data_IF_068356463240
#
_entry.id   IF_068356463240
#
_cell.length_a   1.000
_cell.length_b   1.000
_cell.length_c   1.000
_cell.angle_alpha   90.00
_cell.angle_beta   90.00
_cell.angle_gamma   90.00
#
_symmetry.space_group_name_H-M   'P 1'
#
loop_
_entity.id
_entity.type
_entity.pdbx_description
1 polymer ?
#
# COMPACT_ATOMS: atom_id res chain seq x y z
N UNK A 1 2.11 13.48 18.03
CA UNK A 1 2.47 12.86 17.85
C UNK A 1 3.92 13.24 16.63
N UNK A 2 4.86 13.31 16.45
CA UNK A 2 5.62 13.51 15.25
C UNK A 2 5.25 11.86 14.18
N UNK A 3 5.33 12.05 13.14
CA UNK A 3 5.46 10.53 12.21
C UNK A 3 6.48 10.78 11.79
N UNK A 4 7.03 9.27 11.05
CA UNK A 4 8.20 8.63 11.17
C UNK A 4 8.17 9.18 9.47
N UNK A 5 9.91 9.14 9.50
CA UNK A 5 10.77 9.54 8.46
C UNK A 5 10.00 8.33 7.20
N UNK A 6 10.22 8.44 5.66
CA UNK A 6 9.92 7.55 4.82
C UNK A 6 10.68 6.33 5.27
N UNK A 7 10.17 5.01 4.82
CA UNK A 7 10.85 3.89 5.03
C UNK A 7 11.84 3.48 4.36
N UNK A 8 11.83 4.14 2.63
CA UNK A 8 12.68 3.97 2.07
C UNK A 8 13.13 5.37 1.21
N UNK A 9 14.44 5.51 0.66
CA UNK A 9 14.72 6.25 0.14
C UNK A 9 13.96 6.62 -1.06
N UNK A 10 13.74 8.43 -1.18
CA UNK A 10 13.10 8.36 -2.44
C UNK A 10 13.38 8.07 -3.79
N UNK A 11 14.04 7.91 -3.89
CA UNK A 11 15.09 7.35 -5.66
C UNK A 11 14.99 5.89 -6.10
N UNK A 12 14.09 5.25 -5.13
CA UNK A 12 13.73 4.00 -5.67
C UNK A 12 12.80 3.86 -6.42
N UNK A 13 13.12 3.28 -7.52
CA UNK A 13 11.88 3.27 -8.90
C UNK A 13 12.34 1.73 -9.69
N UNK A 14 11.20 1.12 -9.31
CA UNK A 14 10.53 0.06 -10.25
C UNK A 14 9.55 0.11 -11.09
N UNK A 15 9.54 1.25 -11.70
CA UNK A 15 8.64 0.50 -12.75
C UNK A 15 8.61 0.54 -13.73
N UNK A 16 9.40 -0.23 -13.96
CA UNK A 16 9.92 -1.09 -15.19
C UNK A 16 10.03 -2.49 -14.96
N UNK A 17 9.77 -2.84 -13.60
CA UNK A 17 9.94 -4.31 -13.18
C UNK A 17 8.14 -4.77 -13.18
N UNK A 18 8.45 -5.66 -14.40
CA UNK A 18 6.83 -6.70 -14.50
C UNK A 18 6.46 -7.38 -13.40
N UNK A 19 7.02 -8.14 -12.11
CA UNK A 19 6.46 -8.23 -10.97
C UNK A 19 6.91 -8.11 -10.09
N UNK A 20 6.36 -8.01 -8.98
CA UNK A 20 6.37 -7.84 -7.30
C UNK A 20 6.33 -9.21 -6.51
N UNK A 21 7.74 -9.66 -6.02
CA UNK A 21 8.01 -10.57 -5.33
C UNK A 21 6.95 -10.77 -3.91
N UNK A 22 5.81 -11.87 -3.87
CA UNK A 22 4.89 -12.14 -3.06
C UNK A 22 5.06 -12.93 -2.00
N UNK A 23 5.87 -12.92 -0.33
CA UNK A 23 5.91 -14.12 0.12
C UNK A 23 4.61 -14.77 0.25
N UNK A 24 4.15 -15.87 -0.21
CA UNK A 24 2.90 -16.32 -0.10
C UNK A 24 2.62 -16.94 1.41
N UNK A 25 2.96 -17.71 1.92
CA UNK A 25 3.16 -18.25 3.51
C UNK A 25 2.69 -16.50 4.65
N UNK A 26 3.96 -15.70 4.21
CA UNK A 26 4.23 -14.51 5.18
C UNK A 26 2.38 -13.78 4.71
N UNK A 27 2.18 -13.36 3.55
CA UNK A 27 0.35 -12.94 3.32
C UNK A 27 -0.34 -13.48 3.72
N UNK A 28 -0.49 -15.12 2.96
CA UNK A 28 -1.68 -15.67 3.28
C UNK A 28 -2.03 -15.45 5.41
N UNK A 29 -1.08 -16.10 5.84
CA UNK A 29 -0.77 -16.09 7.33
C UNK A 29 -0.77 -15.14 8.17
N UNK A 30 -1.39 -13.69 7.60
CA UNK A 30 -1.14 -12.09 8.19
C UNK A 30 -2.72 -11.96 8.46
N UNK A 31 -2.08 -11.16 9.83
CA UNK A 31 -3.38 -10.28 10.44
C UNK A 31 -4.16 -9.61 9.17
N UNK A 32 -3.82 -9.33 8.11
CA UNK A 32 -4.79 -8.20 7.03
C UNK A 32 -5.11 -9.34 6.56
N UNK A 33 -4.98 -10.78 5.94
CA UNK A 33 -5.66 -11.92 5.30
C UNK A 33 -6.85 -12.67 6.25
N UNK A 34 -6.65 -12.40 7.56
CA UNK A 34 -7.06 -13.01 8.67
C UNK A 34 -8.19 -12.46 9.45
N UNK A 35 -8.20 -10.73 9.70
CA UNK A 35 -8.78 -10.13 10.27
C UNK A 35 -10.09 -8.80 9.45
N UNK A 36 -9.69 -8.93 8.13
CA UNK A 36 -10.27 -7.27 6.71
C UNK A 36 -11.74 -7.96 6.53
N UNK A 37 -12.65 -6.88 5.69
CA UNK A 37 -13.53 -7.35 5.36
C UNK A 37 -12.96 -7.82 3.94
N UNK A 38 -13.90 -8.83 3.19
CA UNK A 38 -13.14 -9.39 1.90
C UNK A 38 -13.12 -7.96 0.80
N UNK A 39 -13.97 -7.27 0.77
CA UNK A 39 -13.70 -5.83 -0.18
C UNK A 39 -12.80 -4.83 0.40
N UNK A 40 -12.57 -4.74 1.67
CA UNK A 40 -11.20 -4.38 2.07
C UNK A 40 -9.47 -5.05 1.94
N UNK A 41 -9.97 -6.50 1.59
CA UNK A 41 -8.89 -7.06 1.41
C UNK A 41 -8.27 -6.98 -0.36
N UNK A 42 -9.60 -6.88 -0.87
CA UNK A 42 -9.38 -6.87 -2.43
C UNK A 42 -8.41 -5.59 -2.74
N UNK A 43 -8.79 -4.43 -2.18
CA UNK A 43 -8.84 -3.40 -2.16
C UNK A 43 -7.02 -3.44 -1.64
N UNK A 44 -6.88 -3.28 -0.31
CA UNK A 44 -5.60 -3.39 0.04
C UNK A 44 -4.39 -4.03 -0.57
N UNK A 45 -5.06 -5.45 -1.14
CA UNK A 45 -4.11 -5.88 -1.98
C UNK A 45 -4.03 -4.97 -3.34
N UNK A 46 -4.99 -4.40 -4.03
CA UNK A 46 -4.45 -3.63 -5.40
C UNK A 46 -3.52 -3.04 -4.73
N UNK A 47 -4.04 -1.87 -3.62
CA UNK A 47 -2.93 -0.90 -2.85
C UNK A 47 -1.52 -1.57 -2.82
N UNK A 48 -1.20 -2.47 -2.45
CA UNK A 48 0.45 -2.98 -2.46
C UNK A 48 0.58 -3.16 -3.77
N UNK A 49 -0.13 -3.81 -4.67
CA UNK A 49 0.43 -3.63 -6.09
C UNK A 49 0.49 -2.71 -6.74
N UNK A 50 0.04 -1.46 -7.02
CA UNK A 50 0.15 -0.15 -7.06
C UNK A 50 1.41 0.13 -6.28
N UNK A 51 1.63 0.34 -5.24
CA UNK A 51 2.99 0.78 -4.50
C UNK A 51 3.98 0.54 -4.88
N UNK A 52 4.14 -0.37 -5.59
CA UNK A 52 5.07 -1.43 -6.15
C UNK A 52 6.02 -0.26 -7.16
N UNK A 53 5.23 0.24 -7.62
CA UNK A 53 5.18 1.31 -9.20
C UNK A 53 5.29 2.67 -9.00
N UNK A 54 5.13 3.01 -7.45
CA UNK A 54 5.38 4.42 -7.49
C UNK A 54 6.59 4.77 -7.05
N UNK A 55 7.05 6.28 -6.75
CA UNK A 55 8.58 6.72 -6.60
C UNK A 55 8.34 7.59 -5.25
N UNK A 56 8.70 6.96 -4.16
CA UNK A 56 9.36 5.82 -3.77
C UNK A 56 8.71 4.32 -4.03
N UNK A 57 9.30 3.36 -4.21
CA UNK A 57 8.52 2.25 -4.05
C UNK A 57 7.55 1.70 -2.79
N UNK A 58 6.61 0.77 -3.12
CA UNK A 58 6.27 0.90 -1.70
C UNK A 58 5.37 1.73 -0.80
N UNK A 59 5.07 3.11 -1.26
CA UNK A 59 4.94 4.22 -1.07
C UNK A 59 3.24 4.55 -2.03
N UNK A 60 2.81 5.10 -1.09
CA UNK A 60 0.88 5.75 -1.88
C UNK A 60 0.94 6.99 -1.46
N UNK A 61 0.46 8.07 -2.16
CA UNK A 61 0.26 9.28 -1.55
C UNK A 61 -1.41 9.13 -0.81
N UNK A 62 -1.17 9.85 0.44
CA UNK A 62 -2.26 10.40 1.58
C UNK A 62 -3.16 11.38 0.79
N UNK A 63 -3.86 10.66 -0.62
CA UNK A 63 -5.25 11.59 -1.51
C UNK A 63 -6.05 10.04 -1.46
N UNK A 64 -7.41 10.34 -1.13
CA UNK A 64 -8.73 9.77 -0.81
C UNK A 64 -9.05 9.54 -2.55
N UNK A 65 -8.66 10.71 -3.29
CA UNK A 65 -9.60 10.29 -4.63
C UNK A 65 -8.48 9.42 -5.52
N UNK A 66 -7.15 9.45 -4.66
CA UNK A 66 -5.92 8.51 -5.76
C UNK A 66 -6.51 7.06 -5.15
N UNK A 67 -6.33 7.22 -4.00
CA UNK A 67 -6.68 5.43 -2.98
C UNK A 67 -7.68 5.16 -3.96
N UNK A 68 -8.77 5.98 -4.03
CA UNK A 68 -10.15 5.41 -4.50
C UNK A 68 -9.93 5.03 -5.44
N UNK A 69 -9.61 5.62 -6.43
CA UNK A 69 -8.66 4.79 -7.75
C UNK A 69 -7.87 3.95 -7.88
N UNK A 70 -7.05 3.52 -7.33
CA UNK A 70 -6.03 2.52 -6.81
C UNK A 70 -6.48 1.55 -6.50
N UNK A 71 -7.17 1.68 -5.55
CA UNK A 71 -8.16 0.60 -4.38
C UNK A 71 -9.33 -0.05 -5.75
N UNK A 72 -9.35 0.32 -6.54
CA UNK A 72 -10.52 0.40 -7.66
C UNK A 72 -11.99 0.31 -7.16
N UNK A 73 -12.28 1.27 -6.79
CA UNK A 73 -13.36 2.20 -6.58
C UNK A 73 -13.47 3.49 -7.70
N UNK A 74 -12.66 3.89 -8.00
CA UNK A 74 -12.37 4.61 -9.73
C UNK A 74 -12.43 6.05 -8.75
N UNK A 75 -14.07 7.02 -9.18
CA UNK A 75 -13.60 8.16 -8.31
C UNK A 75 -15.02 8.45 -7.50
N UNK A 76 -15.44 7.06 -7.15
CA UNK A 76 -16.03 6.65 -5.80
C UNK A 76 -15.58 6.76 -4.30
N UNK A 77 -14.98 7.24 -4.12
CA UNK A 77 -14.60 8.38 -2.85
C UNK A 77 -15.16 7.60 -1.78
N UNK A 78 -16.51 8.21 -1.29
CA UNK A 78 -17.09 7.51 -0.33
C UNK A 78 -17.84 6.39 -0.50
N UNK A 79 -17.58 5.36 -1.32
CA UNK A 79 -17.42 3.91 -1.06
C UNK A 79 -16.23 3.48 -0.51
N UNK A 80 -15.00 4.25 -0.84
CA UNK A 80 -13.78 3.58 -0.66
C UNK A 80 -13.49 3.80 0.79
N UNK A 81 -14.20 4.94 1.65
CA UNK A 81 -14.08 5.43 2.98
C UNK A 81 -14.20 4.46 3.69
N UNK A 82 -15.40 3.86 3.47
CA UNK A 82 -15.77 2.89 4.19
C UNK A 82 -14.88 1.73 4.42
N UNK A 83 -13.62 1.29 3.56
CA UNK A 83 -13.03 0.47 3.44
C UNK A 83 -11.67 0.71 4.05
N UNK A 84 -11.66 2.25 3.95
CA UNK A 84 -9.89 2.46 3.82
C UNK A 84 -9.38 2.04 5.03
N UNK A 85 -9.35 1.92 5.90
CA UNK A 85 -9.44 1.93 7.65
C UNK A 85 -8.56 0.42 7.36
N UNK A 86 -8.85 -0.77 7.13
CA UNK A 86 -9.10 -1.72 7.04
C UNK A 86 -7.95 -2.49 5.73
N UNK A 87 -8.56 -1.74 4.44
CA UNK A 87 -7.77 -1.71 3.51
C UNK A 87 -6.33 -1.14 4.25
N UNK A 88 -5.71 0.08 4.63
CA UNK A 88 -4.92 0.16 5.18
C UNK A 88 -4.52 -0.55 6.38
N UNK A 89 -4.68 -1.56 6.53
CA UNK A 89 -4.26 -1.91 7.68
C UNK A 89 -2.69 -2.49 7.57
N UNK A 90 -1.79 -2.07 8.53
CA UNK A 90 -0.14 -1.89 8.48
C UNK A 90 0.72 -0.95 7.52
N UNK A 91 -0.32 0.10 6.99
CA UNK A 91 0.63 1.06 6.35
C UNK A 91 0.59 2.18 7.54
N UNK A 92 2.01 2.60 7.77
CA UNK A 92 2.50 3.55 8.22
C UNK A 92 2.73 5.17 7.64
N UNK A 93 1.90 5.62 7.64
CA UNK A 93 1.71 7.29 7.30
C UNK A 93 3.07 8.27 7.79
N UNK A 94 3.83 8.35 6.93
CA UNK A 94 5.28 9.25 7.06
C UNK A 94 5.14 10.93 7.38
N UNK A 95 6.20 11.71 7.47
CA UNK A 95 5.99 12.90 7.55
C UNK A 95 6.29 13.97 6.10
N UNK A 96 6.46 12.85 4.54
CA UNK A 96 6.17 13.04 3.63
C UNK A 96 4.62 13.41 3.08
N UNK A 97 3.69 13.06 4.10
CA UNK A 97 2.40 12.98 3.66
C UNK A 97 2.24 11.48 2.69
N UNK A 98 2.64 10.50 2.95
CA UNK A 98 2.42 9.27 1.96
C UNK A 98 2.27 8.08 3.31
N UNK A 99 1.83 7.27 2.08
CA UNK A 99 1.61 5.58 3.49
C UNK A 99 2.56 4.82 2.69
N UNK A 100 3.39 4.26 3.35
CA UNK A 100 4.58 3.37 3.29
C UNK A 100 3.92 1.78 3.66
N UNK A 101 4.02 0.75 2.38
CA UNK A 101 4.21 -0.74 3.46
C UNK A 101 5.13 -1.11 3.80
N UNK A 102 5.76 -1.84 4.85
CA UNK A 102 6.62 -2.21 5.45
C UNK A 102 7.34 -3.38 4.29
N UNK A 103 6.29 -3.98 3.81
CA UNK A 103 7.08 -5.57 3.41
C UNK A 103 6.96 -5.28 1.91
N UNK A 104 6.54 -4.14 1.65
CA UNK A 104 6.71 -4.10 -0.06
C UNK A 104 8.09 -2.78 0.08
N UNK A 105 8.03 -2.32 0.71
CA UNK A 105 9.15 -1.79 0.86
C UNK A 105 10.73 -2.32 0.74
N UNK A 106 10.58 -3.54 2.13
CA UNK A 106 11.41 -4.30 2.65
C UNK A 106 11.72 -5.12 0.70
N UNK A 107 10.50 -5.44 -0.09
CA UNK A 107 10.99 -6.06 -1.47
C UNK A 107 11.84 -4.98 -2.19
N UNK A 108 11.06 -4.25 -2.16
CA UNK A 108 11.42 -2.83 -2.76
C UNK A 108 13.67 -2.55 -2.66
N UNK A 109 13.73 -2.64 -1.44
CA UNK A 109 15.34 -2.74 -1.24
C UNK A 109 16.14 -4.07 -1.74
N UNK A 110 15.37 -5.19 -1.72
CA UNK A 110 15.50 -6.40 -2.42
C UNK A 110 16.12 -6.63 -4.16
N UNK A 111 15.10 -5.74 -4.46
CA UNK A 111 15.47 -6.07 -6.16
C UNK A 111 16.31 -5.26 -6.87
#
# INVERSE_FOLDING_TARGET
MTLPNALIQNNIDLRSFEFMPLDVVRFRDSDFTALVDAEAFRSGFLLMCASWHQVPAGSLPNDDRILSNLAGFGRVVKEWEKFKDEALHGWVLCNDNRYYHPVVCEKALES
#
